data_IF_026330100304
#
_entry.id   IF_026330100304
#
_cell.length_a   1.000
_cell.length_b   1.000
_cell.length_c   1.000
_cell.angle_alpha   90.00
_cell.angle_beta   90.00
_cell.angle_gamma   90.00
#
_symmetry.space_group_name_H-M   'P 1'
#
loop_
_entity.id
_entity.type
_entity.pdbx_description
1 polymer ?
#
# COMPACT_ATOMS: atom_id res chain seq x y z
N UNK A 1 2.38 5.76 37.52
CA UNK A 1 4.07 4.67 37.14
C UNK A 1 5.27 5.32 37.01
N UNK A 2 6.06 5.61 38.04
CA UNK A 2 7.46 5.83 37.50
C UNK A 2 8.71 4.71 37.23
N UNK A 3 9.32 4.69 36.25
CA UNK A 3 10.27 4.14 36.13
C UNK A 3 11.51 4.60 37.11
N UNK A 4 12.56 3.76 37.07
CA UNK A 4 13.51 3.89 37.96
C UNK A 4 14.65 4.80 37.16
N UNK A 5 14.16 5.27 36.00
CA UNK A 5 15.02 6.87 35.82
C UNK A 5 14.44 7.91 35.89
N UNK A 6 12.44 7.80 36.45
CA UNK A 6 12.06 8.90 36.85
C UNK A 6 11.19 8.94 35.80
N UNK A 7 10.97 8.25 34.15
CA UNK A 7 10.19 8.48 33.35
C UNK A 7 8.44 8.51 33.51
N UNK A 8 7.73 8.95 33.70
CA UNK A 8 6.63 9.07 34.03
C UNK A 8 5.47 8.19 33.11
N UNK A 9 4.92 7.04 33.70
CA UNK A 9 4.29 6.03 32.50
C UNK A 9 2.99 6.34 32.86
N UNK A 10 2.14 6.73 31.87
CA UNK A 10 0.71 6.51 32.06
C UNK A 10 -0.26 5.12 31.94
N UNK A 11 -1.16 4.69 33.14
CA UNK A 11 -1.45 3.17 33.21
C UNK A 11 -2.79 3.59 33.05
N UNK A 12 -2.82 2.81 31.69
CA UNK A 12 -5.03 3.00 31.10
C UNK A 12 -4.78 2.25 29.63
N UNK A 13 -3.81 1.45 29.54
CA UNK A 13 -4.14 1.27 27.49
C UNK A 13 -2.66 0.73 27.13
N UNK A 14 -2.48 1.24 26.10
CA UNK A 14 -1.13 0.59 24.95
C UNK A 14 -0.18 1.50 25.84
N UNK A 15 0.64 1.52 25.62
CA UNK A 15 2.55 2.60 25.46
C UNK A 15 2.62 2.92 24.44
N UNK A 16 2.13 4.73 24.55
CA UNK A 16 2.13 5.67 23.74
C UNK A 16 3.79 5.53 23.68
N UNK A 17 4.09 6.12 21.97
CA UNK A 17 5.17 6.27 21.83
C UNK A 17 5.60 7.67 22.07
N UNK A 18 6.94 8.02 22.60
CA UNK A 18 7.76 9.40 23.20
C UNK A 18 7.39 10.01 21.69
N UNK A 19 7.96 9.40 20.34
CA UNK A 19 7.91 10.11 19.16
C UNK A 19 6.93 9.34 18.38
N UNK A 20 6.43 10.19 17.80
CA UNK A 20 5.10 9.17 16.33
C UNK A 20 5.67 10.10 15.44
N UNK A 21 6.08 9.06 14.51
CA UNK A 21 6.42 9.02 12.77
C UNK A 21 4.66 9.10 12.37
N UNK A 22 4.54 9.81 11.39
CA UNK A 22 3.01 9.76 11.34
C UNK A 22 3.58 8.94 9.60
N UNK A 23 2.71 8.09 9.66
CA UNK A 23 2.72 7.71 7.94
C UNK A 23 1.01 8.14 7.43
N UNK A 24 0.63 9.04 6.91
CA UNK A 24 -0.76 9.55 6.34
C UNK A 24 -1.20 8.91 5.07
N UNK A 25 -0.40 8.05 4.70
CA UNK A 25 -0.54 7.09 3.47
C UNK A 25 -1.60 6.17 3.68
N UNK A 26 -2.99 6.24 2.72
CA UNK A 26 -3.99 5.51 2.11
C UNK A 26 -3.29 4.47 0.76
N UNK A 27 -3.04 3.53 0.63
CA UNK A 27 -2.81 2.69 -0.38
C UNK A 27 -4.02 1.66 -0.88
N UNK A 28 -5.11 1.74 -1.26
CA UNK A 28 -6.06 1.33 -1.85
C UNK A 28 -6.11 -0.06 -2.63
N UNK A 29 -4.93 0.95 -3.48
CA UNK A 29 -4.29 -0.43 -4.14
C UNK A 29 -3.22 -1.27 -4.53
N UNK A 30 -2.65 -0.87 -3.35
CA UNK A 30 -1.20 -1.49 -2.80
C UNK A 30 -1.82 -2.71 -2.03
N UNK A 31 -3.05 -2.40 -1.27
CA UNK A 31 -3.95 -3.37 -0.25
C UNK A 31 -4.25 -4.11 -1.39
N UNK A 32 -4.90 -3.90 -2.45
CA UNK A 32 -5.69 -4.83 -2.97
C UNK A 32 -4.84 -6.07 -3.79
N UNK A 33 -3.91 -5.52 -4.41
CA UNK A 33 -2.51 -5.98 -5.17
C UNK A 33 -2.20 -7.30 -3.99
N UNK A 34 -1.89 -6.77 -2.97
CA UNK A 34 -1.49 -7.41 -1.88
C UNK A 34 -2.32 -8.84 -1.10
N UNK A 35 -3.53 -8.55 -1.23
CA UNK A 35 -4.84 -9.30 -0.87
C UNK A 35 -4.75 -10.38 -1.85
N UNK A 36 -4.74 -9.97 -3.10
CA UNK A 36 -4.82 -10.67 -4.47
C UNK A 36 -3.67 -11.58 -4.59
N UNK A 37 -2.29 -11.73 -3.75
CA UNK A 37 -1.45 -12.20 -4.11
C UNK A 37 -0.77 -12.13 -5.43
N UNK A 38 -1.18 -10.92 -5.97
CA UNK A 38 -0.44 -10.34 -7.19
C UNK A 38 1.08 -10.18 -6.90
N UNK A 39 1.63 -9.14 -6.55
CA UNK A 39 3.19 -9.41 -6.00
C UNK A 39 4.17 -10.92 -5.96
N UNK A 40 3.25 -11.89 -5.40
CA UNK A 40 4.27 -13.10 -5.50
C UNK A 40 3.59 -13.59 -6.69
N UNK A 41 2.88 -13.45 -7.69
CA UNK A 41 2.41 -14.06 -8.90
C UNK A 41 3.17 -13.41 -10.15
N UNK A 42 2.97 -12.41 -9.94
CA UNK A 42 4.29 -11.80 -10.93
C UNK A 42 5.11 -12.36 -10.91
N UNK A 43 6.01 -11.93 -9.80
CA UNK A 43 7.39 -12.71 -9.17
C UNK A 43 7.95 -13.83 -9.94
N UNK A 44 6.70 -14.91 -9.29
CA UNK A 44 6.19 -16.40 -9.87
C UNK A 44 6.60 -16.79 -11.67
N UNK A 45 6.06 -15.54 -12.38
CA UNK A 45 5.93 -15.46 -13.72
C UNK A 45 6.93 -14.89 -14.58
N UNK A 46 7.61 -14.17 -13.85
CA UNK A 46 8.97 -13.37 -14.26
C UNK A 46 9.83 -13.79 -13.79
N UNK A 47 10.30 -14.15 -12.57
CA UNK A 47 12.02 -14.43 -11.75
C UNK A 47 12.67 -14.70 -13.29
N UNK A 48 12.56 -15.62 -14.13
CA UNK A 48 13.82 -16.33 -14.98
C UNK A 48 14.26 -15.02 -15.78
N UNK A 49 13.62 -14.28 -16.31
CA UNK A 49 14.11 -13.27 -16.94
C UNK A 49 15.46 -12.57 -16.29
N UNK A 50 15.45 -12.33 -15.00
CA UNK A 50 16.63 -11.94 -14.32
C UNK A 50 17.53 -12.81 -13.61
N UNK A 51 18.64 -12.49 -13.61
CA UNK A 51 20.00 -13.53 -13.02
C UNK A 51 20.01 -12.73 -11.74
N UNK A 52 19.35 -12.22 -11.12
CA UNK A 52 20.00 -11.26 -9.84
C UNK A 52 18.70 -10.00 -9.26
N UNK A 53 18.62 -9.85 -7.78
CA UNK A 53 17.92 -8.57 -7.70
C UNK A 53 18.23 -7.33 -8.33
N UNK A 54 19.58 -6.93 -8.66
CA UNK A 54 20.51 -6.14 -9.33
C UNK A 54 20.03 -5.88 -10.45
N UNK A 55 19.63 -6.99 -11.24
CA UNK A 55 19.61 -7.03 -12.79
C UNK A 55 17.57 -6.36 -12.57
N UNK A 56 17.29 -6.45 -11.57
CA UNK A 56 15.37 -6.66 -11.15
C UNK A 56 15.54 -4.72 -10.85
N UNK A 57 16.21 -4.57 -9.90
CA UNK A 57 16.12 -3.15 -9.72
C UNK A 57 16.74 -2.07 -10.72
N UNK A 58 17.81 -2.39 -11.44
CA UNK A 58 18.23 -1.59 -12.78
C UNK A 58 17.00 -1.70 -14.22
N UNK A 59 15.71 -2.32 -14.11
CA UNK A 59 14.68 -2.64 -14.78
C UNK A 59 13.73 -1.75 -14.52
N UNK A 60 13.93 -0.52 -15.58
CA UNK A 60 13.00 0.67 -15.83
C UNK A 60 11.88 0.31 -16.09
N UNK A 61 11.35 -0.68 -16.93
CA UNK A 61 10.39 -1.17 -17.27
C UNK A 61 9.30 -2.18 -16.98
N UNK A 62 9.98 -2.75 -15.75
CA UNK A 62 9.54 -3.23 -14.62
C UNK A 62 8.08 -2.46 -14.06
N UNK A 63 8.37 -1.66 -13.87
CA UNK A 63 6.88 -0.78 -13.14
C UNK A 63 5.71 -1.34 -14.00
N UNK A 64 6.04 -1.13 -15.83
CA UNK A 64 5.19 -1.17 -16.25
C UNK A 64 4.57 -2.41 -16.69
N UNK A 65 5.37 -2.97 -16.98
CA UNK A 65 4.96 -4.58 -16.92
C UNK A 65 4.03 -5.20 -15.60
N UNK A 66 4.40 -5.08 -14.80
CA UNK A 66 3.95 -4.89 -13.46
C UNK A 66 2.36 -3.90 -13.85
N UNK A 67 2.38 -2.94 -13.75
CA UNK A 67 0.78 -2.45 -14.34
C UNK A 67 0.36 -2.77 -15.12
N UNK A 68 0.64 -3.42 -16.16
CA UNK A 68 -0.16 -4.16 -16.98
C UNK A 68 -0.79 -5.46 -16.79
N UNK A 69 0.24 -6.26 -15.78
CA UNK A 69 -0.33 -7.22 -15.09
C UNK A 69 -1.26 -7.76 -14.10
N UNK A 70 -1.37 -6.20 -13.65
CA UNK A 70 -2.75 -5.97 -12.67
C UNK A 70 -3.99 -5.35 -13.51
N UNK A 71 -3.66 -5.15 -14.36
CA UNK A 71 -4.99 -4.52 -15.55
C UNK A 71 -5.72 -6.04 -16.27
N UNK A 72 -4.52 -6.81 -16.51
CA UNK A 72 -4.71 -8.27 -17.03
C UNK A 72 -5.27 -9.03 -16.02
N UNK A 73 -5.31 -8.75 -14.85
CA UNK A 73 -6.27 -9.43 -14.04
C UNK A 73 -6.98 -8.77 -13.08
N UNK A 74 -7.64 -7.65 -13.91
CA UNK A 74 -8.83 -7.22 -13.21
C UNK A 74 -8.23 -6.63 -11.74
N UNK A 75 -7.38 -5.88 -11.08
CA UNK A 75 -6.97 -5.71 -10.08
C UNK A 75 -6.88 -4.30 -9.96
N UNK A 76 -8.28 -3.60 -8.89
CA UNK A 76 -8.22 -2.30 -9.00
C UNK A 76 -8.07 -1.90 -7.30
N UNK A 77 -8.27 -0.54 -7.09
CA UNK A 77 -7.95 0.21 -5.82
C UNK A 77 -9.05 0.18 -5.71
N UNK A 78 -9.58 0.06 -4.06
CA UNK A 78 -10.87 0.46 -3.33
C UNK A 78 -11.43 1.87 -3.36
N UNK A 79 -12.28 2.16 -3.07
CA UNK A 79 -13.14 3.00 -3.23
C UNK A 79 -14.05 3.42 -1.82
N UNK A 80 -13.57 3.74 -1.09
CA UNK A 80 -14.52 4.21 0.43
C UNK A 80 -15.95 4.66 -0.33
N UNK A 81 -16.60 3.83 0.29
CA UNK A 81 -18.37 3.77 -0.17
C UNK A 81 -19.07 2.82 -1.68
N UNK A 82 -17.80 2.58 -2.33
CA UNK A 82 -18.12 1.80 -3.99
C UNK A 82 -18.99 0.61 -3.16
N UNK A 83 -19.21 0.01 -2.23
CA UNK A 83 -20.14 -0.99 -1.73
C UNK A 83 -21.35 -0.65 -1.84
N UNK A 84 -21.34 0.28 -0.77
CA UNK A 84 -22.94 0.72 -0.30
C UNK A 84 -23.26 1.43 -1.73
N UNK A 85 -22.83 1.91 -2.27
CA UNK A 85 -22.96 2.52 -3.53
C UNK A 85 -24.00 1.36 -4.60
N UNK A 86 -22.86 0.63 -4.45
CA UNK A 86 -23.45 -0.81 -5.03
C UNK A 86 -25.00 -1.36 -4.57
N UNK A 87 -24.83 -1.47 -3.83
CA UNK A 87 -26.34 -2.07 -3.06
C UNK A 87 -27.05 -1.09 -3.18
N UNK A 88 -27.17 0.22 -2.88
CA UNK A 88 -28.24 1.57 -3.12
C UNK A 88 -28.35 1.32 -4.74
N UNK A 89 -27.79 1.44 -5.66
CA UNK A 89 -28.02 0.85 -7.36
C UNK A 89 -29.45 -0.36 -7.15
N UNK A 90 -28.84 -1.61 -6.61
CA UNK A 90 -29.43 -2.75 -6.52
C UNK A 90 -30.99 -2.29 -5.59
N UNK A 91 -30.80 -1.65 -4.58
CA UNK A 91 -31.92 -1.82 -4.17
C UNK A 91 -33.16 -0.53 -4.86
N UNK A 92 -32.52 0.40 -5.22
CA UNK A 92 -33.50 1.56 -5.96
C UNK A 92 -33.58 0.73 -7.79
N UNK A 93 -32.92 0.32 -8.54
CA UNK A 93 -33.22 -0.13 -9.89
C UNK A 93 -34.85 -1.24 -9.67
N UNK A 94 -34.18 -1.77 -8.74
CA UNK A 94 -35.40 -2.88 -8.41
C UNK A 94 -36.79 -2.37 -8.45
N UNK A 95 -37.01 -1.11 -7.50
CA UNK A 95 -38.13 -0.21 -7.39
C UNK A 95 -38.45 0.64 -9.00
N UNK A 96 -37.67 1.02 -9.58
CA UNK A 96 -38.02 1.94 -10.50
C UNK A 96 -37.02 1.73 -11.34
N UNK A 97 -37.09 1.12 -12.74
CA UNK A 97 -36.27 0.46 -13.39
C UNK A 97 -36.49 1.29 -14.51
N UNK A 98 -37.65 2.21 -14.50
CA UNK A 98 -37.56 3.34 -15.59
C UNK A 98 -36.93 4.56 -14.96
N UNK A 99 -36.68 4.73 -13.89
CA UNK A 99 -36.01 5.99 -13.59
C UNK A 99 -35.04 6.81 -14.15
N UNK A 100 -34.84 7.03 -15.49
CA UNK A 100 -33.69 7.60 -16.10
C UNK A 100 -33.07 8.42 -15.51
N UNK A 101 -33.24 9.63 -14.64
CA UNK A 101 -32.61 10.38 -13.74
C UNK A 101 -32.28 9.60 -12.15
N UNK A 102 -32.27 8.69 -11.79
CA UNK A 102 -32.28 7.97 -10.68
C UNK A 102 -30.14 7.25 -11.53
N UNK A 103 -30.50 6.52 -12.64
CA UNK A 103 -29.63 5.75 -13.33
C UNK A 103 -28.40 7.21 -14.00
N UNK A 104 -28.90 8.16 -14.23
CA UNK A 104 -27.71 8.93 -14.77
C UNK A 104 -26.86 9.17 -13.63
N UNK A 105 -27.78 9.68 -12.46
CA UNK A 105 -26.76 10.05 -11.34
C UNK A 105 -26.24 8.98 -10.73
N UNK A 106 -26.30 7.61 -10.47
CA UNK A 106 -25.10 6.63 -10.74
C UNK A 106 -24.26 6.53 -11.49
N UNK A 107 -24.93 6.15 -12.49
CA UNK A 107 -23.55 6.56 -14.02
C UNK A 107 -22.26 7.80 -13.12
N UNK A 108 -22.22 8.99 -13.22
CA UNK A 108 -22.09 9.76 -12.84
C UNK A 108 -20.92 9.84 -11.94
N UNK A 109 -21.48 8.89 -10.72
CA UNK A 109 -20.61 8.50 -9.52
C UNK A 109 -19.83 7.53 -9.81
N UNK A 110 -20.14 5.97 -10.56
CA UNK A 110 -19.52 5.25 -11.06
C UNK A 110 -18.53 5.91 -11.67
N UNK A 111 -18.26 6.39 -13.18
CA UNK A 111 -17.57 7.86 -13.68
C UNK A 111 -16.08 8.46 -13.20
N UNK A 112 -16.79 8.69 -11.87
CA UNK A 112 -15.75 9.26 -10.68
C UNK A 112 -15.10 8.40 -10.32
N UNK A 113 -15.75 7.14 -9.84
CA UNK A 113 -14.71 6.39 -9.07
C UNK A 113 -13.72 5.43 -9.79
N UNK A 114 -14.06 4.73 -11.61
CA UNK A 114 -13.15 4.56 -12.31
C UNK A 114 -12.25 5.92 -12.63
N UNK A 115 -12.09 6.99 -12.37
CA UNK A 115 -11.14 8.09 -13.01
C UNK A 115 -10.53 8.25 -11.51
N UNK A 116 -11.11 7.72 -10.50
CA UNK A 116 -10.18 7.95 -9.01
C UNK A 116 -9.45 6.53 -9.17
N UNK A 117 -9.75 5.49 -9.68
CA UNK A 117 -9.26 3.96 -9.55
C UNK A 117 -7.84 4.23 -10.33
N UNK A 118 -8.32 4.87 -11.83
CA UNK A 118 -7.39 5.52 -12.83
C UNK A 118 -6.06 5.99 -12.69
N UNK A 119 -5.78 7.06 -11.85
CA UNK A 119 -4.56 7.31 -11.47
C UNK A 119 -4.00 6.77 -9.96
N UNK A 120 -4.51 5.84 -9.51
CA UNK A 120 -4.44 4.86 -7.73
C UNK A 120 -3.14 4.47 -7.97
N UNK A 121 -2.78 3.45 -9.38
CA UNK A 121 -1.05 3.32 -9.71
C UNK A 121 -0.57 4.32 -9.91
N UNK A 122 -0.25 5.49 -10.16
CA UNK A 122 0.35 6.89 -10.18
C UNK A 122 0.59 7.47 -8.87
N UNK A 123 -0.25 7.66 -8.46
CA UNK A 123 -0.82 8.24 -6.73
C UNK A 123 0.19 7.48 -5.72
N UNK A 124 0.14 5.71 -6.11
CA UNK A 124 0.41 4.73 -5.02
C UNK A 124 2.27 4.02 -5.65
N UNK A 125 2.61 4.62 -6.47
CA UNK A 125 4.00 3.83 -7.13
C UNK A 125 4.85 3.79 -6.29
N UNK A 126 5.12 4.58 -5.57
CA UNK A 126 6.28 3.97 -4.53
C UNK A 126 5.93 2.69 -3.88
N UNK A 127 4.94 2.91 -3.32
CA UNK A 127 4.73 1.71 -2.21
C UNK A 127 4.87 0.59 -3.00
N UNK A 128 4.16 0.71 -3.88
CA UNK A 128 3.58 -0.61 -5.25
C UNK A 128 5.35 -1.09 -5.72
N UNK A 129 5.87 -0.14 -6.02
CA UNK A 129 7.21 -0.51 -6.63
C UNK A 129 8.35 -0.78 -5.11
N UNK A 130 7.81 -0.37 -4.02
CA UNK A 130 8.80 -1.35 -3.37
C UNK A 130 8.23 -2.23 -2.94
N UNK A 131 7.21 -2.56 -2.84
CA UNK A 131 6.40 -3.73 -2.57
C UNK A 131 6.90 -5.06 -3.71
N UNK A 132 6.87 -4.60 -4.93
CA UNK A 132 7.34 -5.72 -5.88
C UNK A 132 8.72 -6.09 -5.76
N UNK A 133 9.98 -4.66 -5.66
CA UNK A 133 11.45 -5.01 -5.73
C UNK A 133 11.27 -5.87 -4.43
N UNK A 134 10.79 -5.58 -3.19
CA UNK A 134 10.96 -6.42 -1.75
C UNK A 134 10.07 -7.93 -2.11
N UNK A 135 9.20 -8.24 -3.15
CA UNK A 135 9.04 -9.81 -3.52
C UNK A 135 10.27 -10.58 -4.21
N UNK A 136 10.45 -9.66 -5.52
CA UNK A 136 11.85 -10.35 -5.82
C UNK A 136 12.75 -10.10 -4.72
N UNK A 137 13.67 -9.68 -4.34
CA UNK A 137 14.03 -9.64 -3.24
C UNK A 137 14.25 -10.95 -2.33
N UNK A 138 12.43 -10.87 -1.93
CA UNK A 138 12.67 -12.64 -1.11
C UNK A 138 13.01 -13.55 -2.08
N UNK A 139 12.39 -13.87 -3.04
CA UNK A 139 12.92 -15.00 -4.00
C UNK A 139 14.31 -14.89 -4.06
N UNK A 140 15.27 -13.67 -4.15
CA UNK A 140 16.32 -14.35 -4.34
C UNK A 140 17.25 -14.34 -3.41
N UNK A 141 17.10 -13.45 -2.38
CA UNK A 141 18.02 -13.62 -1.26
C UNK A 141 17.17 -13.54 0.42
N UNK A 142 16.01 -14.39 -0.05
CA UNK A 142 15.13 -14.81 1.31
C UNK A 142 14.66 -13.27 1.98
N UNK A 143 14.49 -13.47 3.18
CA UNK A 143 13.47 -12.17 4.08
C UNK A 143 14.69 -11.35 4.28
N UNK A 144 15.99 -11.55 4.68
CA UNK A 144 17.12 -10.79 4.47
C UNK A 144 16.64 -9.84 3.28
N UNK A 145 16.69 -9.68 1.90
CA UNK A 145 16.73 -9.72 0.90
C UNK A 145 15.45 -8.33 0.98
N UNK A 146 14.02 -8.90 1.27
CA UNK A 146 13.09 -8.49 1.59
C UNK A 146 13.46 -7.19 2.36
N UNK A 147 13.74 -7.06 3.82
CA UNK A 147 13.63 -6.76 4.54
C UNK A 147 14.92 -5.13 4.30
N UNK A 148 16.50 -5.53 3.66
CA UNK A 148 17.30 -4.68 3.19
C UNK A 148 16.17 -3.97 1.97
N UNK A 149 15.04 -4.11 1.12
CA UNK A 149 14.53 -2.83 1.00
C UNK A 149 13.86 -2.52 1.39
N UNK A 150 12.58 -3.07 2.49
CA UNK A 150 11.79 -2.27 2.76
C UNK A 150 12.14 -1.07 3.76
N UNK A 151 13.25 -1.33 4.88
CA UNK A 151 13.84 -0.62 5.56
C UNK A 151 14.64 0.34 5.19
N UNK A 152 15.40 0.05 3.89
CA UNK A 152 15.91 1.27 3.23
C UNK A 152 15.42 2.75 3.21
N UNK A 153 13.85 3.10 3.15
CA UNK A 153 13.34 4.19 2.96
C UNK A 153 12.25 4.12 3.73
N UNK A 154 12.17 3.52 4.97
CA UNK A 154 10.98 3.34 5.64
C UNK A 154 11.16 4.47 7.27
N UNK A 155 10.72 4.89 7.32
CA UNK A 155 10.80 6.56 8.15
C UNK A 155 10.89 6.57 9.51
N UNK A 156 10.21 5.62 9.71
CA UNK A 156 10.13 4.67 11.84
C UNK A 156 11.72 4.58 11.88
N UNK A 157 12.12 3.63 10.79
CA UNK A 157 13.43 2.63 11.17
C UNK A 157 14.67 4.46 10.89
N UNK A 158 14.54 5.89 9.80
CA UNK A 158 15.54 6.38 9.43
C UNK A 158 15.48 7.44 11.05
N UNK A 159 13.86 7.70 11.19
CA UNK A 159 13.95 8.43 12.54
C UNK A 159 14.57 7.64 13.83
N UNK A 160 14.36 6.56 14.18
CA UNK A 160 14.70 5.91 14.85
C UNK A 160 16.47 6.08 14.74
N UNK A 161 17.44 5.67 13.68
CA UNK A 161 18.30 5.88 13.16
C UNK A 161 19.05 7.55 13.71
N UNK A 162 18.23 8.58 13.80
CA UNK A 162 18.97 9.71 13.84
C UNK A 162 18.54 9.70 15.35
N UNK A 163 17.55 9.30 16.38
CA UNK A 163 17.60 9.48 17.64
C UNK A 163 18.73 8.90 17.98
N UNK A 164 19.08 7.68 17.88
CA UNK A 164 20.16 6.67 18.24
C UNK A 164 21.31 7.56 17.95
N UNK A 165 22.22 8.18 17.06
CA UNK A 165 23.30 9.04 16.80
C UNK A 165 23.27 10.08 17.77
N UNK A 166 22.23 10.83 17.85
CA UNK A 166 22.19 11.75 18.90
C UNK A 166 21.54 11.50 20.47
N UNK A 167 22.78 10.85 21.15
CA UNK A 167 23.02 10.81 22.94
C UNK A 167 22.20 11.57 23.94
N UNK A 168 22.17 12.77 23.37
CA UNK A 168 20.78 13.96 24.08
C UNK A 168 19.67 13.65 24.06
N UNK A 169 19.04 13.30 22.71
CA UNK A 169 17.72 12.77 22.73
C UNK A 169 17.23 11.58 23.04
N UNK A 170 18.43 10.48 23.35
CA UNK A 170 17.86 9.18 23.94
C UNK A 170 18.20 9.20 25.41
N UNK A 171 18.53 10.28 25.97
CA UNK A 171 18.80 9.87 27.64
C UNK A 171 17.81 10.84 28.12
N UNK A 172 17.23 12.04 27.42
CA UNK A 172 16.43 12.96 27.96
C UNK A 172 14.56 12.49 28.42
#
# INVERSE_FOLDING_TARGET
FQTKPGISVVVGGCIDPDIIVKDEGSYPLAASILRSGAYFKFVQENNDQYASIDEVLADNELMTKFKVFIEENDISGYVDGQEDLKLAKEKLSKKEEKNLFINNAFSVIEKQIEKTQSTMFEDEKEIIQRMVHGEFAFYYNGYEGRYNIYLKDDKVVQKAIEIFADESQYLS
#
